data_IF_828636554145
#
_entry.id   IF_828636554145
#
_cell.length_a   1.000
_cell.length_b   1.000
_cell.length_c   1.000
_cell.angle_alpha   90.00
_cell.angle_beta   90.00
_cell.angle_gamma   90.00
#
_symmetry.space_group_name_H-M   'P 1'
#
loop_
_entity.id
_entity.type
_entity.pdbx_description
1 polymer ?
#
# COMPACT_ATOMS: atom_id res chain seq x y z
N UNK A 1 -27.22 -6.58 -8.59
CA UNK A 1 -25.99 -6.12 -8.46
C UNK A 1 -25.96 -5.18 -7.46
N UNK A 2 -25.34 -4.30 -6.52
CA UNK A 2 -25.23 -3.63 -5.69
C UNK A 2 -24.08 -2.34 -6.31
N UNK A 3 -24.78 -1.37 -6.44
CA UNK A 3 -23.77 -0.40 -7.50
C UNK A 3 -23.49 0.59 -5.79
N UNK A 4 -22.23 0.38 -5.90
CA UNK A 4 -21.82 1.24 -4.67
C UNK A 4 -20.83 2.54 -5.11
N UNK A 5 -20.99 3.53 -4.74
CA UNK A 5 -20.08 4.79 -5.29
C UNK A 5 -19.50 5.17 -3.79
N UNK A 6 -19.22 4.56 -2.61
CA UNK A 6 -18.43 4.65 -1.88
C UNK A 6 -17.03 5.01 -1.77
N UNK A 7 -16.43 5.90 -1.32
CA UNK A 7 -14.67 6.16 -1.84
C UNK A 7 -13.49 5.20 -0.84
N UNK A 8 -14.43 4.32 0.04
CA UNK A 8 -13.39 3.31 0.20
C UNK A 8 -14.32 2.67 1.02
N UNK A 9 -14.47 1.19 1.67
CA UNK A 9 -13.70 0.19 0.82
C UNK A 9 -15.33 0.55 -0.77
N UNK A 10 -14.57 0.42 -1.77
CA UNK A 10 -15.30 0.94 -3.04
C UNK A 10 -16.02 -0.54 -3.72
N UNK A 11 -16.31 -0.35 -4.66
CA UNK A 11 -17.08 -1.29 -5.85
C UNK A 11 -15.24 -2.31 -6.19
N UNK A 12 -15.93 -3.67 -6.33
CA UNK A 12 -14.12 -4.06 -6.53
C UNK A 12 -14.44 -4.45 -8.33
N UNK A 13 -12.94 -4.41 -8.61
CA UNK A 13 -12.86 -4.61 -10.10
C UNK A 13 -13.67 -6.30 -10.34
N UNK A 14 -14.59 -6.25 -11.95
CA UNK A 14 -15.54 -6.77 -12.01
C UNK A 14 -15.10 -8.78 -11.97
N UNK A 15 -13.73 -8.79 -12.24
CA UNK A 15 -13.40 -10.13 -12.43
C UNK A 15 -13.08 -10.54 -11.14
N UNK A 16 -12.68 -9.86 -10.07
CA UNK A 16 -12.27 -10.46 -8.75
C UNK A 16 -12.62 -11.86 -8.53
N UNK A 17 -13.84 -11.67 -8.52
CA UNK A 17 -14.55 -13.14 -8.37
C UNK A 17 -13.80 -14.68 -8.98
N UNK A 18 -13.45 -14.16 -10.00
CA UNK A 18 -12.64 -15.29 -10.82
C UNK A 18 -11.66 -15.39 -10.40
N UNK A 19 -10.70 -14.67 -10.28
CA UNK A 19 -9.07 -14.50 -9.69
C UNK A 19 -8.97 -15.10 -7.92
N UNK A 20 -10.38 -15.04 -7.56
CA UNK A 20 -10.27 -15.34 -6.05
C UNK A 20 -10.73 -16.80 -6.03
N UNK A 21 -11.26 -17.30 -7.37
CA UNK A 21 -11.82 -19.08 -7.38
C UNK A 21 -10.64 -19.16 -8.16
N UNK A 22 -9.67 -18.84 -9.11
CA UNK A 22 -8.56 -19.24 -9.68
C UNK A 22 -7.52 -19.15 -8.14
N UNK A 23 -7.37 -18.58 -7.66
CA UNK A 23 -6.44 -18.51 -6.34
C UNK A 23 -6.79 -19.54 -5.46
N UNK A 24 -7.87 -19.70 -5.23
CA UNK A 24 -8.23 -21.11 -4.45
C UNK A 24 -7.31 -22.03 -5.20
N UNK A 25 -8.51 -22.07 -6.39
CA UNK A 25 -7.75 -23.80 -7.32
C UNK A 25 -6.39 -23.87 -7.28
N UNK A 26 -5.33 -22.94 -7.62
CA UNK A 26 -4.23 -23.18 -8.10
C UNK A 26 -3.64 -23.07 -6.79
N UNK A 27 -3.87 -23.19 -5.64
CA UNK A 27 -3.45 -23.59 -4.34
C UNK A 27 -2.96 -21.86 -3.96
N UNK A 28 -3.01 -21.00 -4.39
CA UNK A 28 -2.23 -20.00 -3.86
C UNK A 28 -2.59 -19.26 -2.80
N UNK A 29 -3.87 -19.87 -1.81
CA UNK A 29 -4.23 -19.04 -0.53
C UNK A 29 -3.72 -19.60 -0.16
N UNK A 30 -2.86 -20.91 -0.17
CA UNK A 30 -2.24 -22.02 1.19
C UNK A 30 -0.46 -22.05 0.44
N UNK A 31 -0.17 -21.22 0.11
CA UNK A 31 1.05 -21.06 -0.44
C UNK A 31 1.99 -20.79 0.51
N UNK A 32 3.32 -21.26 0.64
CA UNK A 32 4.40 -20.53 1.69
C UNK A 32 4.93 -19.23 1.15
N UNK A 33 4.56 -18.25 1.93
CA UNK A 33 5.51 -16.83 1.13
C UNK A 33 6.77 -16.68 1.30
N UNK A 34 7.78 -18.11 1.54
CA UNK A 34 9.04 -18.09 1.28
C UNK A 34 9.55 -19.11 -0.06
N UNK A 35 8.32 -19.98 -0.54
CA UNK A 35 8.45 -20.72 -1.27
C UNK A 35 9.06 -20.27 -2.55
N UNK A 36 9.17 -20.75 -3.92
CA UNK A 36 9.60 -20.22 -5.22
C UNK A 36 8.85 -19.60 -5.46
N UNK A 37 7.34 -20.26 -6.37
CA UNK A 37 6.50 -20.07 -6.41
C UNK A 37 5.86 -18.60 -6.15
N UNK A 38 5.60 -18.56 -4.59
CA UNK A 38 5.50 -17.31 -4.26
C UNK A 38 6.13 -16.22 -4.42
N UNK A 39 7.52 -15.86 -4.33
CA UNK A 39 8.62 -15.28 -4.29
C UNK A 39 8.18 -14.49 -6.07
N UNK A 40 8.33 -15.83 -7.08
CA UNK A 40 8.03 -15.44 -8.58
C UNK A 40 6.91 -14.82 -8.85
N UNK A 41 5.90 -14.79 -8.37
CA UNK A 41 4.70 -14.61 -8.48
C UNK A 41 4.69 -12.89 -7.55
N UNK A 42 5.64 -12.69 -6.07
CA UNK A 42 5.62 -11.19 -6.02
C UNK A 42 6.38 -10.33 -6.70
N UNK A 43 7.37 -11.07 -7.18
CA UNK A 43 8.35 -10.80 -8.32
C UNK A 43 7.67 -9.79 -10.13
N UNK A 44 6.80 -10.84 -9.73
CA UNK A 44 5.60 -10.42 -11.34
C UNK A 44 5.11 -9.21 -10.72
N UNK A 45 3.92 -9.36 -9.61
CA UNK A 45 3.67 -8.13 -9.40
C UNK A 45 4.52 -6.50 -9.55
N UNK A 46 5.47 -6.97 -8.38
CA UNK A 46 6.32 -5.50 -8.57
C UNK A 46 6.51 -5.48 -9.79
N UNK A 47 7.27 -6.04 -10.58
CA UNK A 47 7.56 -5.69 -12.22
C UNK A 47 6.10 -5.09 -12.89
N UNK A 48 4.92 -5.86 -12.60
CA UNK A 48 3.86 -4.96 -13.90
C UNK A 48 3.20 -3.91 -13.09
N UNK A 49 3.71 -3.53 -11.66
CA UNK A 49 2.87 -1.67 -11.07
C UNK A 49 4.35 -1.00 -11.69
N UNK A 50 5.35 -1.26 -11.84
CA UNK A 50 6.81 -0.96 -12.12
C UNK A 50 6.82 -0.39 -13.82
N UNK A 51 6.24 -1.54 -14.57
CA UNK A 51 5.69 -1.07 -15.96
C UNK A 51 4.50 0.06 -15.67
N UNK A 52 3.69 -0.25 -15.44
CA UNK A 52 2.44 0.33 -15.62
C UNK A 52 2.12 1.85 -14.76
N UNK A 53 2.79 2.07 -13.96
CA UNK A 53 3.02 3.60 -13.41
C UNK A 53 4.27 4.11 -14.12
N UNK A 54 5.12 3.65 -14.32
CA UNK A 54 6.36 4.10 -15.16
C UNK A 54 7.22 4.42 -14.37
N UNK A 55 7.94 4.15 -13.34
CA UNK A 55 8.60 4.18 -11.88
C UNK A 55 9.47 3.70 -12.19
N UNK A 56 10.74 4.47 -11.90
CA UNK A 56 12.05 4.33 -12.55
C UNK A 56 12.71 3.06 -11.89
N UNK A 57 14.04 2.58 -12.47
CA UNK A 57 14.55 1.60 -11.81
C UNK A 57 15.44 1.44 -10.66
N UNK A 58 15.89 2.38 -9.80
CA UNK A 58 16.01 2.92 -8.68
C UNK A 58 14.97 2.92 -7.88
N UNK A 59 14.03 2.45 -8.07
CA UNK A 59 13.05 3.27 -6.85
C UNK A 59 12.76 1.57 -6.73
N UNK A 60 12.05 1.55 -5.49
CA UNK A 60 11.62 0.32 -5.15
C UNK A 60 10.21 0.07 -4.92
N UNK A 61 9.61 -0.95 -4.91
CA UNK A 61 7.75 -1.25 -4.43
C UNK A 61 7.90 -2.08 -3.31
N UNK A 62 7.39 -1.65 -2.04
CA UNK A 62 6.98 -2.03 -0.56
C UNK A 62 6.10 -2.71 -0.77
N UNK A 63 5.01 -3.59 -0.27
CA UNK A 63 3.60 -4.27 0.39
C UNK A 63 3.73 -3.99 1.87
N UNK A 64 2.98 -3.34 2.20
CA UNK A 64 2.22 -2.98 3.42
C UNK A 64 0.48 -2.94 3.49
N UNK A 65 0.60 -3.23 4.83
CA UNK A 65 -0.70 -3.78 5.44
C UNK A 65 -1.86 -2.29 5.13
N UNK A 66 -1.49 -1.00 5.30
CA UNK A 66 -2.21 -0.01 4.86
C UNK A 66 -1.57 1.21 4.92
N UNK A 67 -1.98 2.45 3.99
CA UNK A 67 -1.68 3.56 4.25
C UNK A 67 -1.23 4.64 5.31
N UNK A 68 -2.22 3.96 6.66
CA UNK A 68 -2.22 4.60 7.59
C UNK A 68 -0.49 4.06 7.94
N UNK A 69 -0.04 2.42 7.89
CA UNK A 69 1.30 2.17 8.29
C UNK A 69 2.36 2.64 7.83
N UNK A 70 2.15 2.95 6.44
CA UNK A 70 2.93 3.97 4.93
C UNK A 70 3.69 5.17 5.86
N UNK A 71 2.59 6.08 6.74
CA UNK A 71 2.63 7.12 7.39
C UNK A 71 3.48 6.61 8.36
N UNK A 72 3.05 6.23 9.47
CA UNK A 72 4.45 5.49 10.62
C UNK A 72 5.73 5.10 10.22
N UNK A 73 5.76 4.25 9.20
CA UNK A 73 7.01 3.75 8.52
C UNK A 73 8.10 5.41 7.84
N UNK A 74 7.40 5.75 7.17
CA UNK A 74 8.11 7.19 6.73
C UNK A 74 8.30 8.05 7.54
N UNK A 75 7.58 8.41 9.18
CA UNK A 75 8.04 9.32 9.99
C UNK A 75 9.36 8.48 10.83
N UNK A 76 8.89 7.03 11.03
CA UNK A 76 10.29 6.60 12.18
C UNK A 76 11.34 6.38 11.37
N UNK A 77 11.54 6.09 10.50
CA UNK A 77 12.75 5.63 9.21
C UNK A 77 13.51 6.96 8.58
N UNK A 78 12.59 7.91 8.50
CA UNK A 78 12.75 8.88 7.31
C UNK A 78 13.08 10.50 7.89
N UNK A 79 12.18 10.28 9.15
CA UNK A 79 12.26 11.79 9.75
C UNK A 79 13.37 11.75 10.91
N UNK A 80 14.62 12.26 11.48
CA UNK A 80 15.06 12.36 12.09
C UNK A 80 15.09 13.38 13.39
N UNK A 81 14.68 14.64 12.57
CA UNK A 81 14.42 15.66 13.96
C UNK A 81 12.93 16.13 13.66
N UNK A 82 12.28 16.85 12.79
CA UNK A 82 11.54 17.36 12.27
C UNK A 82 11.25 17.10 10.68
N UNK A 83 9.37 17.38 10.19
CA UNK A 83 8.94 17.36 8.92
C UNK A 83 7.91 18.20 8.91
N UNK A 84 7.78 18.84 7.15
CA UNK A 84 6.98 19.75 7.36
C UNK A 84 6.01 18.99 6.27
N UNK A 85 4.45 19.64 6.81
CA UNK A 85 3.05 18.77 6.47
C UNK A 85 2.42 19.63 5.47
N UNK A 86 2.16 19.54 4.32
CA UNK A 86 1.13 20.27 3.80
C UNK A 86 -0.30 19.55 3.47
N UNK A 87 -1.12 20.28 4.14
CA UNK A 87 -2.76 19.57 3.91
C UNK A 87 -3.42 20.52 3.98
N UNK A 88 -4.78 20.24 3.09
CA UNK A 88 -5.92 20.74 2.71
C UNK A 88 -7.30 20.37 2.97
N UNK A 89 -7.30 19.04 3.98
CA UNK A 89 -7.97 17.65 4.35
C UNK A 89 -7.62 17.07 5.10
N UNK A 90 -8.72 16.02 5.73
CA UNK A 90 -8.83 15.28 6.90
C UNK A 90 -7.51 14.11 6.76
N UNK A 91 -7.18 13.82 5.71
CA UNK A 91 -6.07 12.66 5.56
C UNK A 91 -5.23 13.45 5.55
N UNK A 92 -4.41 14.56 4.84
CA UNK A 92 -3.28 15.28 4.75
C UNK A 92 -3.16 15.99 6.65
N UNK A 93 -4.05 16.48 7.11
CA UNK A 93 -4.17 16.43 8.75
C UNK A 93 -3.98 15.52 9.27
N UNK A 94 -4.36 14.37 8.91
CA UNK A 94 -4.25 13.31 10.11
C UNK A 94 -3.05 12.78 10.26
N UNK A 95 -2.36 11.99 9.11
CA UNK A 95 -0.74 12.18 8.90
C UNK A 95 0.27 13.33 9.49
N UNK A 96 -0.44 14.40 9.50
CA UNK A 96 0.60 15.36 10.31
C UNK A 96 0.50 15.31 11.71
N UNK A 97 -0.69 15.00 12.25
CA UNK A 97 -0.82 14.84 13.86
C UNK A 97 -0.21 13.73 14.07
N UNK A 98 -0.55 12.46 13.55
CA UNK A 98 0.49 11.15 13.19
C UNK A 98 1.81 11.39 13.24
N UNK A 99 2.78 12.29 12.71
CA UNK A 99 3.81 12.65 12.60
C UNK A 99 4.40 13.13 13.86
N UNK A 100 3.57 13.78 14.02
CA UNK A 100 3.96 14.86 15.55
C UNK A 100 3.60 13.79 16.53
N UNK A 101 2.95 13.49 17.02
CA UNK A 101 2.93 12.14 18.37
C UNK A 101 4.55 11.37 18.23
N UNK A 102 4.83 10.96 16.81
CA UNK A 102 5.91 10.15 16.91
C UNK A 102 7.14 11.06 16.43
N UNK A 103 6.98 12.28 16.03
CA UNK A 103 8.08 13.54 16.82
C UNK A 103 7.62 14.90 16.60
N UNK A 104 7.98 15.38 17.79
CA UNK A 104 7.51 16.77 17.88
C UNK A 104 7.74 17.71 17.44
N UNK A 105 8.98 17.67 16.34
CA UNK A 105 9.44 18.36 15.56
C UNK A 105 8.45 18.44 14.38
N UNK A 106 7.53 17.91 14.31
CA UNK A 106 6.63 17.95 12.73
C UNK A 106 5.90 19.64 13.43
N UNK A 107 6.08 19.87 11.71
CA UNK A 107 5.45 20.89 11.44
C UNK A 107 4.02 20.91 10.11
N UNK A 108 3.13 21.89 10.35
CA UNK A 108 2.14 21.44 9.82
C UNK A 108 1.74 23.09 9.02
#
# INVERSE_FOLDING_TARGET
>A
MLLSFNPGPSKVYPEIRQYMVEAHDEGILQMGHRSDRFVQMSKGVVAEIKAKLNVPAEFFVYFVSSATESWEIIVQSLTRSSSLHFYNGAFGEKWYQTAKALRPGAVG
#
